data_IF_065415482078
#
_entry.id   IF_065415482078
#
_cell.length_a   1.000
_cell.length_b   1.000
_cell.length_c   1.000
_cell.angle_alpha   90.00
_cell.angle_beta   90.00
_cell.angle_gamma   90.00
#
_symmetry.space_group_name_H-M   'P 1'
#
loop_
_entity.id
_entity.type
_entity.pdbx_description
1 polymer ?
#
# COMPACT_ATOMS: atom_id res chain seq x y z
N UNK A 1 11.43 -32.07 74.06
CA UNK A 1 11.69 -31.87 75.30
C UNK A 1 12.52 -30.10 75.39
N UNK A 2 10.97 -29.75 76.55
CA UNK A 2 11.29 -28.81 77.16
C UNK A 2 12.62 -27.53 76.54
N UNK A 3 12.31 -26.16 76.75
CA UNK A 3 11.36 -24.96 77.22
C UNK A 3 12.04 -23.81 76.82
N UNK A 4 10.46 -22.88 77.00
CA UNK A 4 9.87 -21.70 77.63
C UNK A 4 11.02 -20.77 78.06
N UNK A 5 11.47 -19.66 77.83
CA UNK A 5 11.05 -18.68 78.84
C UNK A 5 11.21 -17.06 78.12
N UNK A 6 9.73 -16.26 77.61
CA UNK A 6 9.28 -15.19 78.11
C UNK A 6 10.26 -14.18 79.07
N UNK A 7 10.10 -13.08 78.92
CA UNK A 7 10.33 -11.93 79.57
C UNK A 7 10.54 -10.66 79.07
N UNK A 8 9.97 -9.42 78.48
CA UNK A 8 8.95 -8.76 79.46
C UNK A 8 9.54 -7.30 79.49
N UNK A 9 9.51 -5.98 79.02
CA UNK A 9 9.15 -4.65 79.10
C UNK A 9 10.15 -3.80 79.40
N UNK A 10 10.74 -2.77 78.94
CA UNK A 10 10.42 -1.55 79.16
C UNK A 10 10.65 -0.45 78.56
N UNK A 11 9.67 0.32 78.32
CA UNK A 11 9.33 1.65 77.83
C UNK A 11 10.37 2.97 78.12
N UNK A 12 11.20 3.74 77.09
CA UNK A 12 11.60 5.03 77.60
C UNK A 12 11.88 5.94 76.41
N UNK A 13 10.92 6.89 76.24
CA UNK A 13 10.64 7.59 75.46
C UNK A 13 11.81 8.61 75.74
N UNK A 14 12.54 8.94 74.36
CA UNK A 14 13.04 10.22 73.88
C UNK A 14 12.93 10.56 72.82
N UNK A 15 12.14 11.91 73.11
CA UNK A 15 12.54 13.22 71.91
C UNK A 15 13.65 13.15 71.18
N UNK A 16 13.53 12.56 69.98
CA UNK A 16 14.46 13.13 68.50
C UNK A 16 14.05 14.40 67.45
N UNK A 17 14.27 15.18 67.22
CA UNK A 17 13.72 16.79 66.16
C UNK A 17 13.77 15.68 64.68
N UNK A 18 12.44 15.78 64.23
CA UNK A 18 12.55 15.97 62.76
C UNK A 18 13.51 16.50 62.26
N UNK A 19 14.29 15.96 61.17
CA UNK A 19 14.97 16.36 59.70
C UNK A 19 14.31 16.20 58.72
N UNK A 20 13.93 17.62 58.34
CA UNK A 20 13.08 17.03 57.19
C UNK A 20 13.85 17.34 55.76
N UNK A 21 14.86 15.78 55.38
CA UNK A 21 15.42 16.20 53.85
C UNK A 21 14.41 16.10 53.45
N UNK A 22 14.65 17.25 52.46
CA UNK A 22 13.90 17.59 51.28
C UNK A 22 14.79 16.49 50.25
N UNK A 23 13.91 15.54 49.90
CA UNK A 23 14.28 14.62 48.44
C UNK A 23 13.57 15.36 47.93
N UNK A 24 14.45 16.02 46.96
CA UNK A 24 13.98 16.88 45.28
C UNK A 24 13.65 15.48 44.48
N UNK A 25 11.89 15.35 43.91
CA UNK A 25 11.65 15.17 43.14
C UNK A 25 12.42 15.02 41.90
N UNK A 26 12.77 14.21 41.43
CA UNK A 26 13.22 14.21 39.99
C UNK A 26 12.27 13.93 39.17
N UNK A 27 11.41 14.68 38.67
CA UNK A 27 10.52 14.67 37.81
C UNK A 27 10.87 13.92 36.53
N UNK A 28 10.70 12.57 36.51
CA UNK A 28 10.88 11.51 35.68
C UNK A 28 9.91 12.36 34.24
N UNK A 29 10.68 12.97 33.53
CA UNK A 29 10.86 13.81 32.18
C UNK A 29 9.81 12.17 31.38
N UNK A 30 9.20 12.05 31.31
CA UNK A 30 8.56 11.05 30.32
C UNK A 30 8.78 11.54 29.10
N UNK A 31 9.61 10.85 28.57
CA UNK A 31 9.34 11.12 27.02
C UNK A 31 8.53 11.08 26.22
N UNK A 32 7.76 12.18 25.85
CA UNK A 32 6.39 12.34 24.90
C UNK A 32 6.90 11.60 23.59
N UNK A 33 6.24 10.79 22.79
CA UNK A 33 6.40 9.94 21.85
C UNK A 33 6.65 10.89 21.12
N UNK A 34 7.51 10.68 20.56
CA UNK A 34 7.62 12.25 18.68
C UNK A 34 6.50 11.73 17.97
N UNK A 35 5.95 13.41 18.20
CA UNK A 35 4.82 13.20 17.23
C UNK A 35 5.05 12.68 15.82
N UNK A 36 4.40 11.72 15.52
CA UNK A 36 4.30 10.94 14.27
C UNK A 36 4.19 11.47 13.31
N UNK A 37 5.09 12.48 12.64
CA UNK A 37 5.09 13.15 11.45
C UNK A 37 3.79 12.52 10.76
N UNK A 38 3.27 12.63 9.73
CA UNK A 38 2.17 12.27 8.89
C UNK A 38 3.24 11.80 7.61
N UNK A 39 2.52 10.49 7.01
CA UNK A 39 3.35 9.89 6.00
C UNK A 39 3.86 10.59 4.94
N UNK A 40 4.91 11.16 4.63
CA UNK A 40 5.22 11.87 3.46
C UNK A 40 5.53 10.72 1.86
N UNK A 41 5.09 11.64 1.10
CA UNK A 41 5.32 11.13 -0.58
C UNK A 41 6.05 12.02 -1.30
N UNK A 42 7.26 11.69 -2.08
CA UNK A 42 7.88 12.26 -3.05
C UNK A 42 7.32 12.13 -4.42
N UNK A 43 6.82 13.25 -4.91
CA UNK A 43 6.00 13.01 -6.31
C UNK A 43 7.32 13.17 -7.49
N UNK A 44 7.74 12.83 -8.46
CA UNK A 44 9.02 12.89 -9.19
C UNK A 44 8.54 12.77 -10.62
N UNK A 45 8.50 14.16 -11.03
CA UNK A 45 8.13 14.91 -12.22
C UNK A 45 9.51 14.43 -13.01
N UNK A 46 9.54 13.78 -14.38
CA UNK A 46 10.35 13.31 -15.35
C UNK A 46 10.10 13.71 -16.41
N UNK A 47 10.90 13.94 -17.57
CA UNK A 47 10.74 13.63 -18.99
C UNK A 47 10.12 12.30 -19.87
N UNK A 48 10.55 11.53 -18.96
CA UNK A 48 10.00 10.02 -19.28
C UNK A 48 8.83 9.69 -18.29
N UNK A 49 8.01 10.68 -17.71
CA UNK A 49 6.81 10.66 -17.03
C UNK A 49 6.95 10.93 -15.30
N UNK A 50 5.86 10.44 -14.82
CA UNK A 50 5.32 10.44 -13.03
C UNK A 50 5.73 9.83 -12.36
N UNK A 51 6.80 9.55 -11.61
CA UNK A 51 6.24 7.98 -10.27
C UNK A 51 6.34 9.01 -9.04
N UNK A 52 6.17 7.83 -7.59
CA UNK A 52 6.22 8.58 -6.59
C UNK A 52 6.32 7.10 -5.75
N UNK A 53 7.49 8.04 -4.55
CA UNK A 53 8.33 7.29 -3.53
C UNK A 53 7.17 7.37 -2.38
N UNK A 54 7.01 6.67 -1.48
CA UNK A 54 6.61 6.60 -0.23
C UNK A 54 7.50 6.43 0.51
N UNK A 55 8.24 7.43 1.76
CA UNK A 55 9.26 8.24 2.64
C UNK A 55 9.08 7.00 3.98
N UNK A 56 9.84 6.36 3.72
CA UNK A 56 10.03 5.73 5.36
C UNK A 56 11.04 6.42 6.32
N UNK A 57 10.70 7.42 6.64
CA UNK A 57 11.52 8.20 7.94
C UNK A 57 11.80 7.61 9.41
N UNK A 58 10.76 6.69 9.30
CA UNK A 58 11.14 5.55 10.66
C UNK A 58 12.08 4.89 10.73
N UNK A 59 12.83 4.14 9.16
CA UNK A 59 13.85 4.13 8.84
C UNK A 59 14.89 4.64 8.52
N UNK A 60 15.23 5.38 7.85
CA UNK A 60 16.16 6.36 7.63
C UNK A 60 15.38 7.72 7.54
N UNK A 61 15.38 8.26 9.26
CA UNK A 61 14.89 9.77 9.52
C UNK A 61 15.86 11.08 8.76
N UNK A 62 17.32 10.62 9.00
CA UNK A 62 17.76 11.84 8.67
C UNK A 62 17.87 11.84 6.77
N UNK A 63 18.12 10.75 6.88
CA UNK A 63 18.28 10.80 4.77
C UNK A 63 16.98 11.05 4.32
N UNK A 64 16.09 10.61 4.54
CA UNK A 64 14.43 11.18 4.60
C UNK A 64 14.51 12.46 4.61
N UNK A 65 14.81 13.10 5.80
CA UNK A 65 14.80 14.46 5.95
C UNK A 65 15.25 15.22 5.21
N UNK A 66 16.72 14.99 4.71
CA UNK A 66 17.82 15.26 3.51
C UNK A 66 17.46 15.29 2.63
N UNK A 67 16.54 13.91 1.88
CA UNK A 67 16.09 14.33 0.35
C UNK A 67 14.92 15.29 0.63
N UNK A 68 13.54 15.15 1.52
CA UNK A 68 12.72 15.96 1.35
C UNK A 68 13.05 17.73 1.08
N UNK A 69 14.31 18.07 2.33
CA UNK A 69 15.24 19.80 2.45
C UNK A 69 15.36 19.79 1.10
N UNK A 70 16.13 18.90 0.12
CA UNK A 70 16.64 19.12 -1.09
C UNK A 70 15.39 19.69 -1.98
N UNK A 71 14.88 18.03 -2.08
CA UNK A 71 13.23 18.84 -2.52
C UNK A 71 12.73 20.07 -2.66
N UNK A 72 12.64 20.44 -1.38
CA UNK A 72 11.78 21.61 -1.19
C UNK A 72 12.34 22.64 -1.82
N UNK A 73 13.43 22.60 -2.05
CA UNK A 73 14.44 23.57 -2.42
C UNK A 73 14.55 24.19 -4.01
N UNK A 74 13.70 22.78 -4.90
CA UNK A 74 14.21 22.96 -6.05
C UNK A 74 15.48 22.29 -6.15
N UNK A 75 16.38 21.57 -5.41
CA UNK A 75 17.76 20.95 -5.59
C UNK A 75 17.93 19.90 -6.81
N UNK A 76 17.03 19.42 -7.09
CA UNK A 76 16.90 18.00 -7.86
C UNK A 76 16.16 18.49 -9.22
N UNK A 77 15.79 19.91 -9.25
CA UNK A 77 15.47 20.83 -10.76
C UNK A 77 16.31 20.21 -11.52
N UNK A 78 16.19 19.92 -12.91
CA UNK A 78 17.29 19.58 -14.04
C UNK A 78 18.44 18.88 -13.88
N UNK A 79 18.54 18.43 -12.14
CA UNK A 79 19.24 16.86 -12.38
C UNK A 79 18.94 16.07 -13.47
N UNK A 80 19.46 14.77 -13.08
CA UNK A 80 19.16 13.51 -14.53
C UNK A 80 19.27 12.20 -13.68
N UNK A 81 18.86 11.05 -14.23
CA UNK A 81 19.29 9.51 -14.17
C UNK A 81 20.11 9.56 -14.99
N UNK A 82 21.01 10.03 -14.47
CA UNK A 82 22.50 10.06 -15.06
C UNK A 82 22.94 8.66 -15.42
N UNK A 83 23.18 7.19 -14.38
CA UNK A 83 23.60 5.78 -14.52
C UNK A 83 22.19 5.19 -14.64
N UNK A 84 22.11 4.06 -15.18
CA UNK A 84 21.02 2.85 -15.63
C UNK A 84 22.03 1.71 -16.00
N UNK A 85 20.85 0.59 -15.03
CA UNK A 85 21.49 -0.89 -15.41
C UNK A 85 19.88 -1.49 -15.85
N UNK A 86 20.20 -1.65 -16.80
CA UNK A 86 19.04 -2.34 -18.03
C UNK A 86 18.28 -3.15 -16.64
N UNK A 87 16.44 -2.84 -16.30
CA UNK A 87 15.90 -3.55 -15.47
C UNK A 87 16.71 -4.17 -14.14
N UNK A 88 17.57 -3.72 -13.67
CA UNK A 88 18.51 -3.80 -12.45
C UNK A 88 18.17 -2.40 -11.42
N UNK A 89 18.50 -1.39 -12.48
CA UNK A 89 18.15 0.04 -11.26
C UNK A 89 18.91 1.12 -12.03
N UNK A 90 18.01 2.29 -11.60
CA UNK A 90 18.24 3.39 -11.91
C UNK A 90 18.53 4.44 -10.97
N UNK A 91 19.63 5.38 -11.32
CA UNK A 91 20.62 6.34 -10.53
C UNK A 91 20.66 7.82 -10.53
N UNK A 92 20.01 8.53 -9.94
CA UNK A 92 19.81 10.24 -9.87
C UNK A 92 20.35 10.91 -9.13
N UNK A 93 20.02 12.36 -8.90
CA UNK A 93 19.59 13.36 -8.18
C UNK A 93 21.20 13.99 -7.61
N UNK A 94 22.13 13.32 -8.74
CA UNK A 94 23.79 13.95 -8.63
C UNK A 94 23.12 15.76 -9.11
N UNK A 95 24.04 16.70 -8.18
CA UNK A 95 24.24 17.98 -8.67
C UNK A 95 24.78 18.19 -9.79
N UNK A 96 26.06 17.48 -10.26
CA UNK A 96 26.70 18.25 -11.19
C UNK A 96 26.00 17.91 -12.39
N UNK A 97 24.93 16.65 -12.53
CA UNK A 97 24.24 16.23 -13.70
C UNK A 97 23.25 17.23 -14.19
N UNK A 98 23.33 18.38 -13.42
CA UNK A 98 22.56 19.88 -14.29
C UNK A 98 23.10 20.21 -15.65
N UNK A 99 23.88 20.35 -15.42
CA UNK A 99 25.47 20.92 -16.27
C UNK A 99 26.07 19.88 -17.43
N UNK A 100 25.50 19.69 -18.81
CA UNK A 100 25.82 18.50 -19.62
C UNK A 100 27.21 18.75 -19.95
N UNK A 101 28.08 19.74 -19.87
CA UNK A 101 29.49 19.56 -20.22
C UNK A 101 30.09 19.21 -18.67
N UNK A 102 29.73 19.05 -17.93
CA UNK A 102 30.40 17.83 -16.85
C UNK A 102 30.26 16.45 -17.16
N UNK A 103 29.65 15.71 -17.62
CA UNK A 103 29.06 14.64 -17.89
C UNK A 103 30.42 13.46 -17.16
N UNK A 104 31.73 13.58 -17.82
CA UNK A 104 32.65 13.34 -17.08
C UNK A 104 32.84 12.87 -15.66
N UNK A 105 32.23 13.65 -14.90
CA UNK A 105 31.90 13.64 -13.68
C UNK A 105 30.86 13.37 -12.88
N UNK A 106 30.22 12.71 -13.71
CA UNK A 106 28.09 12.29 -12.88
C UNK A 106 28.44 11.40 -12.44
N UNK A 107 28.18 11.21 -10.94
CA UNK A 107 27.56 10.35 -10.33
C UNK A 107 28.90 10.84 -9.04
N UNK A 108 29.71 11.89 -8.76
CA UNK A 108 30.71 12.45 -8.26
C UNK A 108 29.96 13.65 -7.19
N UNK A 109 28.93 14.03 -7.58
CA UNK A 109 28.38 15.48 -6.76
C UNK A 109 27.63 14.57 -5.69
N UNK A 110 26.92 15.91 -4.71
CA UNK A 110 26.21 15.91 -3.68
C UNK A 110 26.50 14.57 -2.69
N UNK A 111 27.43 14.21 -2.04
CA UNK A 111 28.14 13.52 -1.40
C UNK A 111 28.31 13.81 0.13
N UNK A 112 28.61 13.42 0.96
CA UNK A 112 28.87 13.39 2.44
C UNK A 112 28.10 14.28 3.44
N UNK A 113 26.90 14.15 2.46
CA UNK A 113 26.45 15.01 3.99
C UNK A 113 25.39 14.46 4.83
N UNK A 114 25.09 13.00 4.51
CA UNK A 114 24.20 11.88 5.45
C UNK A 114 25.17 10.90 6.22
N UNK A 115 25.12 10.60 7.45
CA UNK A 115 25.76 9.71 7.84
C UNK A 115 24.99 8.17 7.70
N UNK A 116 25.59 7.15 7.55
CA UNK A 116 24.66 6.01 7.14
C UNK A 116 23.58 5.89 8.06
N UNK A 117 22.81 5.03 7.72
CA UNK A 117 21.27 4.09 8.94
C UNK A 117 21.03 3.25 8.44
N UNK A 118 22.04 2.32 8.17
CA UNK A 118 21.80 1.06 7.74
C UNK A 118 20.78 0.11 8.75
N UNK A 119 19.56 0.25 8.71
CA UNK A 119 19.01 -0.61 9.43
C UNK A 119 17.65 -0.86 8.72
N UNK A 120 18.03 -1.55 7.37
CA UNK A 120 17.01 -1.29 6.42
C UNK A 120 15.91 -2.22 6.23
N UNK A 121 14.76 -2.49 5.79
CA UNK A 121 14.07 -3.13 4.74
C UNK A 121 15.21 -3.59 3.59
N UNK A 122 14.55 -5.06 3.63
CA UNK A 122 15.63 -5.78 2.31
C UNK A 122 15.23 -5.13 0.84
N UNK A 123 16.89 -4.83 0.29
CA UNK A 123 16.73 -4.85 -1.08
C UNK A 123 15.57 -5.27 -2.27
N UNK A 124 14.34 -4.86 -2.06
CA UNK A 124 13.19 -5.31 -3.15
C UNK A 124 13.19 -4.23 -4.17
N UNK A 125 12.51 -4.98 -5.06
CA UNK A 125 12.21 -4.30 -5.98
C UNK A 125 11.06 -3.08 -5.85
N UNK A 126 11.99 -2.08 -6.42
CA UNK A 126 10.75 -0.13 -5.52
C UNK A 126 11.37 0.05 -4.80
N UNK A 127 12.94 -0.36 -4.00
CA UNK A 127 13.71 0.33 -3.04
C UNK A 127 13.88 1.20 -3.23
N UNK A 128 14.34 2.27 -2.59
CA UNK A 128 14.96 3.31 -3.17
C UNK A 128 15.70 4.24 -1.91
N UNK A 129 17.73 3.68 -2.19
CA UNK A 129 18.60 3.82 -1.46
C UNK A 129 19.51 5.42 -1.89
N UNK A 130 20.18 5.58 -0.45
CA UNK A 130 20.71 6.47 -1.21
C UNK A 130 22.24 6.10 -1.30
N UNK A 131 22.59 6.90 -2.83
CA UNK A 131 24.37 6.34 -3.22
C UNK A 131 25.37 6.59 -2.21
N UNK A 132 25.99 5.26 -2.11
CA UNK A 132 27.34 5.66 -1.62
C UNK A 132 28.77 5.73 -1.96
N UNK A 133 30.09 6.13 -1.52
CA UNK A 133 31.14 6.09 -2.36
C UNK A 133 31.71 4.93 -1.79
N UNK A 134 32.20 3.89 -2.78
CA UNK A 134 32.82 2.74 -2.23
C UNK A 134 33.61 2.74 -1.04
N UNK A 135 33.56 2.26 -0.52
CA UNK A 135 34.68 1.89 0.89
C UNK A 135 33.96 2.78 2.18
N UNK A 136 33.10 3.88 1.75
CA UNK A 136 32.51 5.29 2.53
C UNK A 136 31.47 4.95 2.91
N UNK A 137 30.75 4.25 4.29
CA UNK A 137 29.20 3.88 4.40
C UNK A 137 28.91 5.27 5.09
N UNK A 138 29.17 6.56 5.43
CA UNK A 138 28.92 7.51 6.11
C UNK A 138 29.52 8.81 4.81
N UNK A 139 28.96 8.45 3.43
CA UNK A 139 28.98 9.38 2.41
C UNK A 139 27.82 9.43 1.66
N UNK A 140 26.83 9.29 2.47
CA UNK A 140 25.30 9.17 1.89
C UNK A 140 24.91 11.02 1.41
N UNK A 141 24.03 11.51 0.21
CA UNK A 141 23.86 12.56 0.08
C UNK A 141 22.62 12.85 -0.40
N UNK A 142 22.47 13.41 -1.69
CA UNK A 142 21.77 13.99 -2.50
C UNK A 142 21.67 12.80 -3.49
N UNK A 143 22.62 11.80 -3.78
CA UNK A 143 22.22 11.26 -4.92
C UNK A 143 21.54 9.83 -4.12
N UNK A 144 20.37 9.36 -5.51
CA UNK A 144 19.82 8.51 -5.04
C UNK A 144 19.86 7.36 -5.90
N UNK A 145 19.12 5.93 -5.52
CA UNK A 145 19.14 4.95 -6.88
C UNK A 145 18.09 4.13 -6.37
N UNK A 146 17.13 3.67 -7.49
CA UNK A 146 15.87 3.09 -7.51
C UNK A 146 16.20 1.35 -7.59
N UNK A 147 15.77 0.39 -7.35
CA UNK A 147 16.17 -0.90 -7.94
C UNK A 147 14.84 -1.68 -8.32
N UNK A 148 14.48 -2.30 -9.81
CA UNK A 148 13.75 -2.84 -10.86
C UNK A 148 13.76 -4.37 -10.39
N UNK A 149 14.21 -4.71 -9.98
CA UNK A 149 14.49 -6.42 -9.12
C UNK A 149 14.81 -6.36 -7.59
N UNK A 150 14.59 -7.73 -7.47
CA UNK A 150 14.98 -7.66 -5.99
C UNK A 150 16.72 -8.00 -5.73
N UNK A 151 17.71 -7.51 -4.73
CA UNK A 151 18.52 -7.48 -4.74
C UNK A 151 19.41 -7.78 -3.54
N UNK A 152 19.16 -8.90 -2.54
CA UNK A 152 19.49 -9.51 -1.42
C UNK A 152 20.42 -9.28 -1.16
N UNK A 153 21.59 -9.55 -2.56
CA UNK A 153 23.08 -9.04 -2.47
C UNK A 153 23.49 -7.79 -1.38
N UNK A 154 22.68 -6.85 -1.75
CA UNK A 154 22.87 -5.13 -1.05
C UNK A 154 22.55 -5.12 -0.14
N UNK A 155 21.10 -6.32 0.83
CA UNK A 155 20.51 -5.88 1.87
C UNK A 155 21.49 -5.61 3.29
N UNK A 156 21.40 -5.06 3.84
CA UNK A 156 22.34 -3.75 5.32
C UNK A 156 23.22 -3.13 4.84
N UNK A 157 23.63 -3.17 3.59
CA UNK A 157 24.83 -2.19 3.25
C UNK A 157 24.10 -0.78 2.43
N UNK A 158 23.03 -0.28 2.54
CA UNK A 158 22.41 0.99 2.02
C UNK A 158 21.46 1.45 2.94
N UNK A 159 21.65 3.10 3.03
CA UNK A 159 20.47 3.52 4.03
C UNK A 159 19.04 3.37 2.58
N UNK A 160 18.18 2.39 2.93
CA UNK A 160 16.71 2.34 2.58
C UNK A 160 15.95 3.86 2.96
N UNK A 161 15.41 4.71 2.27
CA UNK A 161 14.86 5.43 2.88
C UNK A 161 13.26 5.60 1.79
N UNK A 162 13.23 4.75 1.18
CA UNK A 162 11.68 4.77 0.22
C UNK A 162 11.75 3.92 -0.13
N UNK A 163 10.29 3.62 -0.85
CA UNK A 163 9.65 2.52 -1.62
C UNK A 163 8.91 3.56 -2.39
N UNK A 164 9.03 2.64 -3.96
CA UNK A 164 7.86 3.18 -4.85
C UNK A 164 7.08 2.96 -4.78
N UNK A 165 5.87 3.85 -4.86
CA UNK A 165 4.47 3.81 -4.65
C UNK A 165 3.98 3.99 -5.71
N UNK A 166 3.95 4.33 -6.94
CA UNK A 166 3.36 4.36 -8.07
C UNK A 166 4.39 4.97 -9.32
N UNK A 167 4.01 4.20 -10.28
CA UNK A 167 5.14 4.64 -11.44
C UNK A 167 6.45 3.97 -11.97
N UNK A 168 6.07 2.51 -11.22
CA UNK A 168 7.13 1.69 -11.50
C UNK A 168 7.44 1.26 -13.06
N UNK A 169 6.60 1.52 -14.00
CA UNK A 169 6.73 1.24 -15.41
C UNK A 169 7.45 2.12 -15.54
N UNK A 170 7.64 3.48 -15.09
CA UNK A 170 7.85 4.73 -16.06
C UNK A 170 9.49 4.77 -15.64
N UNK A 171 9.60 3.98 -14.06
CA UNK A 171 11.38 3.63 -13.66
C UNK A 171 11.80 2.24 -14.70
N UNK A 172 10.98 1.82 -15.36
CA UNK A 172 11.77 0.22 -15.76
C UNK A 172 11.93 1.09 -17.44
N UNK A 173 10.75 1.56 -17.92
CA UNK A 173 11.22 2.53 -19.01
C UNK A 173 12.59 3.65 -19.20
N UNK A 174 12.61 4.08 -18.17
CA UNK A 174 14.00 5.03 -17.56
C UNK A 174 15.45 3.56 -17.76
N UNK A 175 15.14 2.62 -16.97
CA UNK A 175 16.26 1.53 -17.13
C UNK A 175 16.35 1.18 -19.04
N UNK A 176 15.58 1.19 -19.83
CA UNK A 176 15.88 1.02 -20.88
C UNK A 176 16.40 2.09 -22.03
N UNK A 177 17.10 2.83 -21.19
CA UNK A 177 17.48 3.85 -22.52
C UNK A 177 19.12 3.73 -22.25
N UNK A 178 19.37 3.78 -23.54
CA UNK A 178 20.75 3.46 -24.05
C UNK A 178 21.81 3.89 -23.21
N UNK A 179 22.82 3.23 -23.05
CA UNK A 179 24.13 3.94 -22.17
C UNK A 179 25.20 3.27 -22.90
N UNK A 180 26.39 4.18 -21.88
CA UNK A 180 27.80 3.81 -22.40
C UNK A 180 28.16 2.61 -21.45
N UNK A 181 29.66 2.42 -21.91
CA UNK A 181 30.18 1.15 -21.21
C UNK A 181 30.08 0.79 -19.73
N UNK A 182 29.96 2.20 -19.25
CA UNK A 182 29.65 2.87 -17.86
C UNK A 182 28.43 2.70 -17.38
N UNK A 183 27.71 2.74 -17.90
CA UNK A 183 26.06 2.76 -17.70
C UNK A 183 25.69 3.89 -18.16
N UNK A 184 26.36 5.13 -17.98
CA UNK A 184 25.81 6.10 -18.03
C UNK A 184 24.76 6.64 -19.59
N UNK A 185 23.47 6.69 -18.82
CA UNK A 185 23.11 7.23 -20.06
C UNK A 185 23.48 8.42 -21.42
N UNK A 186 22.48 7.98 -22.37
CA UNK A 186 23.31 8.78 -23.76
C UNK A 186 22.29 10.27 -23.93
N UNK A 187 21.15 10.11 -24.07
CA UNK A 187 20.00 11.14 -23.84
C UNK A 187 19.40 11.42 -22.53
N UNK A 188 19.55 12.69 -21.99
CA UNK A 188 18.85 13.35 -20.74
C UNK A 188 17.71 12.80 -20.12
N UNK A 189 17.66 12.36 -19.18
CA UNK A 189 16.68 12.06 -18.87
C UNK A 189 16.27 12.94 -17.50
N UNK A 190 15.33 13.67 -17.50
CA UNK A 190 15.82 14.65 -16.83
C UNK A 190 14.74 14.91 -15.84
N UNK A 191 14.78 14.99 -14.16
CA UNK A 191 13.95 15.13 -12.83
C UNK A 191 13.86 16.83 -13.18
N UNK A 192 12.34 16.92 -13.65
CA UNK A 192 11.80 18.41 -13.97
C UNK A 192 11.41 19.08 -12.53
N UNK A 193 11.04 17.79 -11.71
CA UNK A 193 10.36 18.61 -10.49
C UNK A 193 10.30 17.52 -9.15
N UNK A 194 10.47 18.00 -8.10
CA UNK A 194 10.24 16.84 -6.89
C UNK A 194 8.82 17.71 -5.93
N UNK A 195 8.24 16.47 -6.03
CA UNK A 195 6.97 17.93 -4.65
C UNK A 195 6.90 16.51 -3.42
N UNK A 196 7.52 17.62 -2.25
CA UNK A 196 7.07 16.91 -1.05
C UNK A 196 5.58 16.87 -0.94
N UNK A 197 4.57 16.12 -0.49
CA UNK A 197 3.05 16.14 -0.27
C UNK A 197 2.87 14.70 1.26
N UNK A 198 1.67 14.75 1.98
CA UNK A 198 1.25 14.48 2.17
C UNK A 198 0.68 12.40 1.81
N UNK A 199 0.92 11.53 2.40
CA UNK A 199 0.58 10.84 1.38
C UNK A 199 -0.95 10.97 2.23
N UNK A 200 -1.58 10.51 0.68
CA UNK A 200 -3.20 10.22 0.67
C UNK A 200 -3.45 9.27 1.84
N UNK A 201 -4.40 9.80 2.42
CA UNK A 201 -5.39 8.83 3.30
C UNK A 201 -6.00 7.72 2.33
N UNK A 202 -5.84 6.37 2.75
CA UNK A 202 -5.98 5.75 2.26
C UNK A 202 -7.92 5.45 2.19
N UNK A 203 -9.06 5.97 0.96
CA UNK A 203 -10.62 5.84 1.39
C UNK A 203 -10.92 4.78 1.68
N UNK A 204 -12.11 4.94 2.72
CA UNK A 204 -12.72 4.33 3.47
C UNK A 204 -11.87 3.19 4.15
N UNK A 205 -11.28 3.78 5.11
CA UNK A 205 -10.19 3.04 6.40
C UNK A 205 -11.52 3.54 7.56
N UNK A 206 -11.66 5.03 7.51
CA UNK A 206 -12.04 5.46 8.79
C UNK A 206 -13.70 5.68 8.48
N UNK A 207 -14.41 5.74 7.86
CA UNK A 207 -15.75 5.62 7.55
C UNK A 207 -16.54 5.25 8.43
N UNK A 208 -17.77 5.53 8.47
CA UNK A 208 -18.63 4.48 9.60
C UNK A 208 -19.50 3.73 8.52
N UNK A 209 -20.36 2.90 9.07
CA UNK A 209 -20.89 2.18 8.14
C UNK A 209 -22.06 3.45 7.19
N UNK A 210 -22.96 4.18 8.34
CA UNK A 210 -23.50 5.40 7.35
C UNK A 210 -23.20 5.94 6.62
N UNK A 211 -21.47 6.15 6.97
CA UNK A 211 -20.74 6.95 5.26
C UNK A 211 -20.73 6.43 4.47
N UNK A 212 -20.13 5.01 4.49
CA UNK A 212 -20.39 4.21 3.78
C UNK A 212 -21.62 3.61 2.92
N UNK A 213 -22.62 3.94 3.46
CA UNK A 213 -24.52 4.07 3.17
C UNK A 213 -24.23 4.86 1.48
N UNK A 214 -23.63 6.27 2.00
CA UNK A 214 -23.65 7.21 0.90
C UNK A 214 -23.44 6.67 -0.17
N UNK A 215 -22.16 5.93 -0.36
CA UNK A 215 -21.89 5.15 -1.56
C UNK A 215 -22.81 4.23 -2.14
N UNK A 216 -22.22 3.99 -3.84
CA UNK A 216 -22.74 2.64 -4.37
C UNK A 216 -21.34 2.45 -4.99
N UNK A 217 -21.34 0.94 -5.46
CA UNK A 217 -20.74 0.77 -6.94
C UNK A 217 -20.91 0.64 -8.49
N UNK A 218 -20.16 1.21 -9.36
CA UNK A 218 -20.34 0.97 -10.60
C UNK A 218 -19.36 -0.14 -11.06
N UNK A 219 -20.08 -1.46 -11.44
CA UNK A 219 -19.03 -2.13 -12.53
C UNK A 219 -19.16 -2.42 -13.77
N UNK A 220 -17.98 -1.31 -14.22
CA UNK A 220 -17.98 -1.71 -15.66
C UNK A 220 -17.52 -2.61 -16.26
N UNK A 221 -18.73 -3.36 -17.13
CA UNK A 221 -18.24 -4.65 -17.60
C UNK A 221 -18.25 -4.56 -19.10
N UNK A 222 -17.38 -5.89 -20.05
CA UNK A 222 -17.03 -5.67 -21.55
C UNK A 222 -18.97 -5.90 -22.17
N UNK A 223 -19.89 -6.33 -20.68
CA UNK A 223 -21.34 -6.19 -21.74
C UNK A 223 -21.97 -4.70 -21.04
N UNK A 224 -21.80 -4.20 -20.30
CA UNK A 224 -21.85 -2.83 -19.94
C UNK A 224 -22.23 -2.73 -18.29
N UNK A 225 -22.13 -1.44 -17.77
CA UNK A 225 -22.57 -1.08 -16.17
C UNK A 225 -23.17 -1.57 -15.86
N UNK A 226 -22.91 -2.30 -14.73
CA UNK A 226 -24.06 -2.50 -13.37
C UNK A 226 -23.92 -1.69 -12.14
N UNK A 227 -24.75 -1.33 -11.51
CA UNK A 227 -24.68 -0.62 -10.69
C UNK A 227 -25.26 -1.47 -9.12
N UNK A 228 -24.12 -1.03 -7.90
CA UNK A 228 -24.32 -1.93 -6.78
C UNK A 228 -24.54 -0.93 -5.33
N UNK A 229 -25.94 -1.32 -4.80
CA UNK A 229 -26.30 -0.78 -3.62
C UNK A 229 -25.64 -1.42 -2.41
N UNK A 230 -25.14 -1.00 -1.15
CA UNK A 230 -24.48 -1.43 -0.51
C UNK A 230 -25.46 -2.09 0.84
N UNK A 231 -25.71 -3.11 2.04
CA UNK A 231 -26.38 -3.59 3.29
C UNK A 231 -25.33 -3.18 4.34
N UNK A 232 -24.80 -2.07 4.36
CA UNK A 232 -24.13 -1.60 5.71
C UNK A 232 -24.11 -1.74 6.72
N UNK A 233 -26.10 -1.90 6.61
CA UNK A 233 -26.37 -2.30 8.31
C UNK A 233 -25.96 -4.22 8.64
N UNK A 234 -25.91 -4.85 7.08
CA UNK A 234 -25.96 -6.40 7.46
C UNK A 234 -24.63 -6.72 7.29
N UNK A 235 -23.52 -6.09 6.55
CA UNK A 235 -22.62 -6.46 6.28
C UNK A 235 -21.35 -5.32 5.92
N UNK A 236 -21.34 -4.49 7.26
CA UNK A 236 -20.76 -3.46 7.42
C UNK A 236 -18.74 -3.35 7.32
N UNK A 237 -18.19 -4.84 7.58
CA UNK A 237 -16.44 -5.04 7.47
C UNK A 237 -16.61 -5.05 5.48
N UNK A 238 -17.75 -6.23 5.40
CA UNK A 238 -17.57 -6.83 3.82
C UNK A 238 -17.89 -5.25 2.86
N UNK A 239 -18.50 -4.83 3.54
CA UNK A 239 -18.95 -3.01 2.40
C UNK A 239 -17.42 -2.26 2.57
N UNK A 240 -17.00 -2.30 3.72
CA UNK A 240 -15.63 -1.42 3.67
C UNK A 240 -14.63 -1.86 3.08
N UNK A 241 -14.25 -3.38 3.19
CA UNK A 241 -13.29 -3.81 2.60
C UNK A 241 -13.70 -4.31 1.28
N UNK A 242 -14.76 -4.30 0.35
CA UNK A 242 -14.88 -4.29 -1.10
C UNK A 242 -14.76 -2.61 -1.32
N UNK A 243 -15.50 -1.77 -0.80
CA UNK A 243 -14.92 -0.41 -1.34
C UNK A 243 -14.18 -0.02 -1.33
N UNK A 244 -12.79 -0.40 -0.66
CA UNK A 244 -11.23 -0.48 -0.79
C UNK A 244 -10.74 -1.18 -1.47
N UNK A 245 -10.79 -2.47 -1.73
CA UNK A 245 -10.50 -3.24 -2.86
C UNK A 245 -10.69 -2.30 -4.20
N UNK A 246 -12.03 -2.13 -4.37
CA UNK A 246 -12.57 -1.01 -5.60
C UNK A 246 -11.58 -0.15 -5.79
N UNK A 247 -11.64 1.05 -4.54
CA UNK A 247 -10.42 2.23 -4.61
C UNK A 247 -9.15 1.82 -5.17
N UNK A 248 -8.40 0.55 -4.31
CA UNK A 248 -7.34 0.70 -5.09
C UNK A 248 -7.29 -0.24 -6.31
N UNK A 249 -8.15 -0.56 -7.07
CA UNK A 249 -8.04 -1.17 -8.65
C UNK A 249 -8.28 -2.75 -8.77
N UNK A 250 -8.28 -3.37 -7.37
CA UNK A 250 -7.94 -4.93 -6.96
C UNK A 250 -8.61 -5.75 -8.30
N UNK A 251 -9.92 -5.26 -8.34
CA UNK A 251 -10.92 -5.88 -9.45
C UNK A 251 -10.76 -5.44 -11.12
N UNK A 252 -9.98 -4.54 -10.59
CA UNK A 252 -9.38 -3.98 -12.64
C UNK A 252 -8.93 -4.98 -13.59
N UNK A 253 -9.47 -5.49 -14.27
CA UNK A 253 -9.21 -6.44 -15.36
C UNK A 253 -9.42 -7.85 -14.71
N UNK A 254 -10.67 -8.19 -14.02
CA UNK A 254 -10.83 -9.41 -13.45
C UNK A 254 -11.75 -9.83 -14.49
N UNK A 255 -12.26 -10.58 -14.30
CA UNK A 255 -13.46 -11.70 -15.27
C UNK A 255 -14.58 -12.42 -14.37
N UNK A 256 -15.59 -12.35 -14.79
CA UNK A 256 -16.73 -12.99 -14.99
C UNK A 256 -16.29 -14.21 -15.47
N UNK A 257 -15.64 -15.29 -14.63
CA UNK A 257 -15.18 -16.88 -14.60
C UNK A 257 -16.07 -17.48 -14.41
N UNK A 258 -17.17 -17.23 -14.33
CA UNK A 258 -17.80 -18.43 -13.93
C UNK A 258 -19.57 -17.98 -13.83
N UNK A 259 -20.04 -18.75 -14.66
CA UNK A 259 -21.92 -18.37 -15.06
C UNK A 259 -22.63 -19.70 -15.07
N UNK A 260 -23.53 -19.98 -13.83
CA UNK A 260 -24.34 -20.85 -13.50
C UNK A 260 -25.51 -20.70 -13.62
N UNK A 261 -26.21 -20.82 -14.91
CA UNK A 261 -27.50 -20.13 -15.01
C UNK A 261 -28.97 -19.94 -13.89
N UNK A 262 -29.80 -19.64 -13.67
CA UNK A 262 -30.85 -20.22 -12.90
C UNK A 262 -30.19 -19.83 -11.44
N UNK A 263 -28.76 -19.55 -11.06
CA UNK A 263 -28.04 -19.44 -9.92
C UNK A 263 -27.66 -18.51 -9.58
N UNK A 264 -26.10 -18.42 -10.38
CA UNK A 264 -25.13 -17.30 -10.01
C UNK A 264 -24.29 -16.77 -11.09
N UNK A 265 -24.11 -15.40 -11.45
CA UNK A 265 -22.83 -15.24 -12.42
C UNK A 265 -21.84 -14.76 -11.13
N UNK A 266 -20.31 -15.28 -11.41
CA UNK A 266 -19.28 -15.01 -10.51
C UNK A 266 -18.08 -14.41 -11.02
N UNK A 267 -17.69 -13.04 -10.30
CA UNK A 267 -16.54 -12.30 -10.16
C UNK A 267 -15.40 -12.33 -9.70
N UNK A 268 -14.37 -11.09 -9.53
CA UNK A 268 -13.50 -10.46 -8.71
C UNK A 268 -12.28 -11.68 -8.17
N UNK A 269 -12.26 -13.16 -8.53
CA UNK A 269 -10.99 -13.80 -8.41
C UNK A 269 -10.06 -13.11 -9.54
N UNK A 270 -8.96 -13.13 -8.31
CA UNK A 270 -7.52 -12.62 -8.42
C UNK A 270 -6.80 -13.38 -9.59
N UNK A 271 -7.18 -14.97 -9.87
CA UNK A 271 -6.45 -15.77 -10.56
C UNK A 271 -7.41 -15.30 -12.31
N UNK A 272 -8.11 -14.54 -12.08
CA UNK A 272 -9.06 -14.20 -13.39
C UNK A 272 -8.14 -12.80 -13.71
N UNK A 273 -7.67 -12.19 -13.60
CA UNK A 273 -6.87 -10.88 -13.70
C UNK A 273 -6.05 -10.42 -14.73
N UNK A 274 -5.55 -9.71 -15.77
CA UNK A 274 -4.70 -9.84 -16.69
C UNK A 274 -3.61 -9.18 -16.33
N UNK A 275 -3.71 -8.67 -15.22
CA UNK A 275 -2.22 -8.19 -14.74
C UNK A 275 -2.08 -8.66 -13.07
N UNK A 276 -0.73 -8.75 -12.83
CA UNK A 276 -1.03 -9.29 -11.30
C UNK A 276 -0.75 -8.11 -10.21
N UNK A 277 -1.56 -8.44 -9.16
CA UNK A 277 -1.35 -7.15 -8.37
C UNK A 277 0.27 -6.85 -7.71
N UNK A 278 0.14 -5.62 -7.08
CA UNK A 278 1.47 -4.87 -6.69
C UNK A 278 1.47 -5.14 -5.54
N UNK A 279 2.82 -5.52 -4.59
CA UNK A 279 2.54 -5.33 -3.18
C UNK A 279 2.26 -4.55 -2.32
N UNK A 280 1.60 -3.37 -3.06
CA UNK A 280 0.65 -2.68 -1.64
C UNK A 280 -1.21 -2.93 -1.94
N UNK A 281 -0.91 -3.35 -3.54
CA UNK A 281 -2.89 -3.67 -3.16
C UNK A 281 -2.70 -5.65 -2.76
N UNK A 282 -1.70 -6.57 -2.67
CA UNK A 282 -1.39 -7.72 -2.03
C UNK A 282 -1.62 -7.44 -0.62
N UNK A 283 -1.20 -6.37 -0.31
CA UNK A 283 -1.13 -6.43 0.93
C UNK A 283 -2.40 -5.62 1.99
N UNK A 284 -3.45 -5.65 0.63
CA UNK A 284 -4.83 -4.99 1.06
C UNK A 284 -5.72 -6.61 0.89
N UNK A 285 -5.13 -7.63 0.39
CA UNK A 285 -6.14 -8.60 0.21
C UNK A 285 -5.53 -9.68 1.55
N UNK A 286 -6.94 -9.78 2.40
CA UNK A 286 -6.76 -10.32 3.69
C UNK A 286 -8.34 -11.47 3.87
N UNK A 287 -8.82 -12.16 4.19
CA UNK A 287 -9.52 -13.18 4.55
C UNK A 287 -10.71 -12.36 5.27
N UNK A 288 -11.43 -12.50 5.33
CA UNK A 288 -13.14 -11.74 5.65
C UNK A 288 -13.75 -12.94 6.77
N UNK A 289 -13.90 -12.77 8.11
CA UNK A 289 -15.57 -13.43 8.52
C UNK A 289 -16.28 -13.01 7.98
N UNK A 290 -17.40 -14.25 7.96
CA UNK A 290 -18.55 -13.99 7.24
C UNK A 290 -19.67 -12.98 8.25
N UNK A 291 -20.43 -12.17 7.41
CA UNK A 291 -21.13 -11.22 7.98
C UNK A 291 -22.80 -11.71 7.44
N UNK A 292 -23.38 -13.25 8.47
CA UNK A 292 -24.21 -13.89 7.89
C UNK A 292 -25.56 -13.05 8.30
N UNK A 293 -26.89 -12.58 7.09
CA UNK A 293 -27.89 -12.44 7.99
C UNK A 293 -28.98 -13.05 7.33
N UNK A 294 -30.66 -12.44 7.85
CA UNK A 294 -31.68 -12.92 7.44
C UNK A 294 -32.01 -12.19 6.09
N UNK A 295 -31.11 -11.73 5.24
CA UNK A 295 -31.24 -11.61 3.32
C UNK A 295 -31.48 -12.78 2.80
N UNK A 296 -32.64 -13.11 1.89
CA UNK A 296 -32.93 -13.53 1.26
C UNK A 296 -32.20 -13.03 0.18
N UNK A 297 -31.43 -14.34 -0.47
CA UNK A 297 -30.62 -14.81 -1.87
C UNK A 297 -31.42 -14.83 -3.13
N UNK A 298 -32.12 -13.72 -3.34
CA UNK A 298 -33.16 -13.39 -4.37
C UNK A 298 -32.21 -12.76 -5.63
N UNK A 299 -32.93 -12.97 -7.10
CA UNK A 299 -32.40 -12.03 -8.42
C UNK A 299 -31.66 -11.03 -7.66
N UNK A 300 -30.33 -10.71 -8.01
CA UNK A 300 -29.98 -9.10 -8.32
C UNK A 300 -28.96 -9.24 -6.60
N UNK A 301 -29.33 -9.82 -5.97
CA UNK A 301 -28.47 -9.90 -4.32
C UNK A 301 -27.13 -10.28 -4.95
N UNK A 302 -25.96 -9.33 -4.00
CA UNK A 302 -24.60 -9.73 -4.03
C UNK A 302 -24.08 -10.07 -2.92
N UNK A 303 -23.57 -10.94 -3.48
CA UNK A 303 -23.10 -11.84 -2.02
C UNK A 303 -21.43 -12.14 -2.32
N UNK A 304 -20.55 -12.05 -1.17
CA UNK A 304 -19.10 -13.18 -1.30
C UNK A 304 -19.18 -14.41 -1.21
N UNK A 305 -18.40 -14.50 -2.50
CA UNK A 305 -17.94 -15.91 -2.52
C UNK A 305 -16.54 -16.56 -1.65
N UNK A 306 -17.24 -17.34 -1.45
CA UNK A 306 -15.99 -18.20 -0.19
C UNK A 306 -15.64 -20.08 -0.65
N UNK A 307 -14.63 -20.47 0.31
CA UNK A 307 -14.34 -22.12 0.59
C UNK A 307 -15.22 -22.36 0.97
N UNK A 308 -14.94 -23.56 1.93
CA UNK A 308 -15.82 -24.24 3.09
C UNK A 308 -15.34 -23.73 4.37
N UNK A 309 -14.44 -23.08 4.46
CA UNK A 309 -14.35 -22.16 5.74
C UNK A 309 -15.33 -20.94 5.98
N UNK A 310 -15.91 -20.71 6.61
CA UNK A 310 -16.45 -19.38 7.26
C UNK A 310 -15.28 -17.84 6.93
N UNK A 311 -15.01 -18.06 7.23
CA UNK A 311 -13.80 -17.12 6.68
C UNK A 311 -12.85 -17.00 5.76
N UNK A 312 -12.85 -17.85 4.66
CA UNK A 312 -12.64 -17.89 3.19
C UNK A 312 -12.47 -16.79 2.36
N UNK A 313 -13.82 -16.01 2.15
CA UNK A 313 -14.29 -15.15 1.94
C UNK A 313 -13.03 -13.79 1.03
N UNK A 314 -12.58 -13.71 0.03
CA UNK A 314 -11.65 -12.65 0.04
C UNK A 314 -11.80 -11.48 -0.77
N UNK A 315 -12.09 -11.85 -2.40
CA UNK A 315 -12.17 -10.73 -3.32
C UNK A 315 -13.36 -11.04 -4.37
N UNK A 316 -13.38 -12.29 -4.52
CA UNK A 316 -14.36 -13.41 -5.02
C UNK A 316 -15.93 -12.91 -4.75
N UNK A 317 -16.53 -12.27 -5.53
CA UNK A 317 -18.18 -12.24 -5.05
C UNK A 317 -19.44 -12.47 -6.57
N UNK A 318 -20.47 -12.77 -6.21
CA UNK A 318 -21.39 -13.49 -6.98
C UNK A 318 -22.83 -12.38 -6.92
N UNK A 319 -23.39 -12.02 -7.78
CA UNK A 319 -25.00 -12.12 -8.38
C UNK A 319 -25.54 -12.89 -8.11
N UNK A 320 -26.80 -13.14 -7.93
CA UNK A 320 -28.00 -13.82 -8.00
C UNK A 320 -28.37 -13.56 -9.07
N UNK A 321 -28.78 -14.69 -10.29
CA UNK A 321 -29.72 -14.64 -11.22
C UNK A 321 -30.67 -15.34 -10.96
N UNK A 322 -30.82 -16.36 -10.23
CA UNK A 322 -32.02 -17.12 -10.20
C UNK A 322 -33.29 -16.45 -9.04
N UNK A 323 -34.39 -16.68 -9.07
CA UNK A 323 -35.44 -15.74 -8.60
C UNK A 323 -35.21 -16.72 -6.88
N UNK A 324 -35.15 -17.92 -6.38
CA UNK A 324 -34.64 -17.85 -4.77
C UNK A 324 -33.51 -19.68 -5.19
N UNK A 325 -32.55 -19.59 -5.17
CA UNK A 325 -31.69 -20.36 -5.72
C UNK A 325 -31.48 -21.35 -3.88
N UNK A 326 -31.78 -22.52 -4.38
CA UNK A 326 -31.31 -23.28 -3.09
C UNK A 326 -30.05 -23.29 -2.17
N UNK A 327 -29.17 -23.16 -1.23
CA UNK A 327 -28.59 -23.40 -0.37
C UNK A 327 -27.79 -22.16 -0.04
N UNK A 328 -28.34 -20.82 -0.61
CA UNK A 328 -27.42 -19.57 -0.52
C UNK A 328 -28.10 -18.98 1.33
N UNK A 329 -29.09 -19.09 1.00
CA UNK A 329 -29.85 -18.38 2.45
C UNK A 329 -28.81 -19.09 3.80
N UNK A 330 -28.49 -18.07 4.24
CA UNK A 330 -27.88 -18.22 5.44
C UNK A 330 -26.76 -19.00 5.42
N UNK A 331 -26.00 -19.00 4.43
CA UNK A 331 -24.69 -19.11 4.23
C UNK A 331 -23.84 -18.36 3.82
N UNK A 332 -23.93 -17.50 3.01
CA UNK A 332 -22.95 -16.32 1.94
C UNK A 332 -23.54 -14.53 2.91
N UNK A 333 -22.36 -14.20 2.82
CA UNK A 333 -22.47 -13.21 3.11
C UNK A 333 -23.20 -11.82 1.69
N UNK A 334 -24.30 -11.57 2.69
CA UNK A 334 -24.73 -10.35 1.38
C UNK A 334 -24.64 -9.51 1.68
N UNK A 335 -24.11 -8.69 0.83
CA UNK A 335 -23.48 -6.94 0.95
C UNK A 335 -24.34 -5.91 0.22
N UNK A 336 -24.97 -6.46 -1.06
CA UNK A 336 -25.29 -5.26 -1.73
C UNK A 336 -26.39 -5.93 -2.62
N UNK A 337 -27.04 -5.37 -3.45
CA UNK A 337 -27.64 -5.47 -4.53
C UNK A 337 -27.50 -4.65 -5.54
N UNK A 338 -28.28 -4.80 -7.07
CA UNK A 338 -28.15 -4.10 -8.25
C UNK A 338 -29.49 -3.80 -8.05
N UNK A 339 -29.06 -1.92 -8.21
CA UNK A 339 -30.16 -1.32 -8.70
C UNK A 339 -30.57 -0.64 -10.05
N UNK A 340 -29.29 -0.87 -10.52
CA UNK A 340 -29.70 -0.58 -12.08
C UNK A 340 -28.53 -1.96 -13.15
N UNK A 341 -28.62 -2.12 -14.42
CA UNK A 341 -27.90 -3.02 -15.28
C UNK A 341 -28.40 -4.25 -14.87
N UNK A 342 -29.63 -4.43 -14.44
CA UNK A 342 -30.02 -6.30 -14.75
C UNK A 342 -30.30 -6.76 -15.83
N UNK A 343 -30.74 -6.19 -16.73
CA UNK A 343 -30.29 -6.47 -18.08
C UNK A 343 -28.98 -6.77 -18.90
N UNK A 344 -27.54 -5.72 -18.01
CA UNK A 344 -26.49 -6.48 -18.29
C UNK A 344 -26.01 -7.77 -17.95
N UNK A 345 -26.55 -7.84 -16.59
CA UNK A 345 -26.71 -9.61 -15.73
C UNK A 345 -27.12 -10.61 -16.39
N UNK A 346 -28.41 -10.30 -16.77
CA UNK A 346 -29.33 -11.09 -17.79
C UNK A 346 -28.57 -11.56 -18.92
N UNK A 347 -27.64 -10.43 -20.01
CA UNK A 347 -26.72 -10.86 -20.77
C UNK A 347 -25.81 -11.93 -20.37
N UNK A 348 -25.06 -11.48 -19.82
CA UNK A 348 -23.85 -12.27 -19.08
C UNK A 348 -24.01 -13.46 -18.27
N UNK A 349 -25.38 -13.33 -17.74
CA UNK A 349 -25.88 -15.01 -17.84
C UNK A 349 -25.90 -15.83 -19.21
N UNK A 350 -26.40 -15.47 -19.56
CA UNK A 350 -27.33 -15.75 -21.06
C UNK A 350 -25.49 -15.82 -22.31
N UNK A 351 -24.95 -15.45 -21.85
CA UNK A 351 -23.03 -15.74 -22.75
C UNK A 351 -23.28 -17.35 -23.54
N UNK A 352 -22.67 -17.28 -24.41
CA UNK A 352 -22.30 -18.98 -24.73
C UNK A 352 -20.89 -19.67 -23.67
N UNK A 353 -20.96 -20.85 -23.14
CA UNK A 353 -19.79 -20.88 -22.35
C UNK A 353 -20.19 -22.99 -22.29
N UNK A 354 -18.84 -23.11 -21.66
CA UNK A 354 -18.57 -24.70 -21.63
C UNK A 354 -19.15 -24.99 -20.65
N UNK A 355 -19.71 -25.64 -19.74
CA UNK A 355 -20.09 -26.12 -18.69
C UNK A 355 -20.48 -24.73 -17.76
N UNK A 356 -19.49 -23.93 -16.88
CA UNK A 356 -20.29 -22.48 -16.14
C UNK A 356 -19.14 -21.81 -16.57
N UNK A 357 -17.93 -21.61 -17.58
CA UNK A 357 -16.88 -21.19 -18.16
C UNK A 357 -17.96 -20.37 -19.57
N UNK A 358 -17.63 -19.16 -19.18
CA UNK A 358 -18.00 -18.34 -20.80
C UNK A 358 -16.92 -18.49 -21.68
N UNK A 359 -17.34 -18.92 -22.91
CA UNK A 359 -16.41 -19.09 -24.23
C UNK A 359 -15.52 -17.74 -24.33
N UNK A 360 -16.35 -16.85 -24.19
CA UNK A 360 -15.70 -15.38 -25.00
C UNK A 360 -15.41 -14.71 -23.04
N UNK A 361 -14.21 -14.09 -22.90
CA UNK A 361 -13.73 -13.44 -21.90
C UNK A 361 -14.78 -12.65 -21.54
N UNK A 362 -15.02 -12.06 -20.20
CA UNK A 362 -16.55 -11.05 -20.04
C UNK A 362 -15.59 -10.65 -18.96
N UNK A 363 -15.24 -9.05 -19.44
CA UNK A 363 -14.39 -8.35 -18.09
C UNK A 363 -15.11 -7.69 -17.16
N UNK A 364 -14.64 -7.64 -15.77
CA UNK A 364 -14.77 -6.59 -14.95
C UNK A 364 -13.68 -5.43 -15.77
N UNK A 365 -14.02 -4.76 -16.20
CA UNK A 365 -12.46 -3.66 -16.75
C UNK A 365 -12.46 -2.91 -15.19
N UNK A 366 -13.46 -1.92 -14.62
CA UNK A 366 -13.24 -1.10 -13.56
C UNK A 366 -14.56 -1.30 -12.41
N UNK A 367 -14.12 -1.05 -10.92
CA UNK A 367 -15.41 -0.89 -10.27
C UNK A 367 -14.85 0.44 -9.62
N UNK A 368 -15.67 1.35 -9.72
CA UNK A 368 -15.83 2.74 -9.54
C UNK A 368 -16.60 2.72 -7.91
N UNK A 369 -16.49 3.42 -6.76
CA UNK A 369 -16.99 3.90 -5.98
C UNK A 369 -17.48 5.47 -5.77
N UNK A 370 -19.24 5.64 -6.34
CA UNK A 370 -19.66 6.88 -6.18
C UNK A 370 -20.47 7.57 -5.45
N UNK A 371 -21.13 8.60 -4.76
CA UNK A 371 -21.61 9.05 -4.32
C UNK A 371 -23.43 8.59 -4.47
N UNK A 372 -24.13 8.47 -3.89
CA UNK A 372 -25.42 8.41 -4.42
C UNK A 372 -25.79 9.97 -4.39
#
# INVERSE_FOLDING_TARGET
>A
MKRVALVACVAMCVAARAFEARVGGAESSALQPAAQTAPKQAVIETSAGTFVIDLAPESAPNQAAYFMKLASSGAYDGTIFHRVVKYGMVQGGDPISKDPSKRALYGTGGQNAVKAEARAPKMTRGSVAAVLVPGRPDSAGAQFFILLADQPSLDNQYTVFGHVADGLDVLQKISEAAVDDKGLVADRIEIRRVEIRDTPKEPFVTETAEELGAYRAVLDTSAGPIAIEFFVDKAPNTVRQFVRLAAAGIYNGTAFHRVAPGFVIQTGALSSRAAPLTPKQQALVHNLSAEISDTKQVKGIVSMARGDALDSATTSFFIVTGAAPAGLDGVYTAFGRVVDGMPVVDAIEAAPRDGETPRTRIDLKTVRIEKK
#
